data_IF_208695832655
#
_entry.id   IF_208695832655
#
_cell.length_a   1.000
_cell.length_b   1.000
_cell.length_c   1.000
_cell.angle_alpha   90.00
_cell.angle_beta   90.00
_cell.angle_gamma   90.00
#
_symmetry.space_group_name_H-M   'P 1'
#
loop_
_entity.id
_entity.type
_entity.pdbx_description
1 polymer ?
#
# COMPACT_ATOMS: atom_id res chain seq x y z
N UNK A 1 -21.63 -43.66 -29.28
CA UNK A 1 -22.21 -44.13 -28.48
C UNK A 1 -22.19 -42.85 -27.49
N UNK A 2 -23.67 -42.46 -27.88
CA UNK A 2 -24.06 -41.05 -26.85
C UNK A 2 -24.36 -41.62 -25.03
N UNK A 3 -23.95 -40.33 -24.25
CA UNK A 3 -23.94 -40.64 -22.78
C UNK A 3 -24.34 -39.05 -22.72
N UNK A 4 -25.56 -38.86 -22.17
CA UNK A 4 -26.58 -38.43 -20.99
C UNK A 4 -26.32 -36.93 -20.76
N UNK A 5 -26.72 -35.63 -21.09
CA UNK A 5 -26.84 -34.39 -20.70
C UNK A 5 -27.70 -35.03 -18.81
N UNK A 6 -27.63 -33.80 -18.37
CA UNK A 6 -28.21 -33.94 -16.56
C UNK A 6 -28.56 -32.50 -16.77
N UNK A 7 -29.66 -32.04 -16.65
CA UNK A 7 -30.07 -30.72 -16.37
C UNK A 7 -30.64 -30.62 -14.98
N UNK A 8 -30.13 -29.91 -14.34
CA UNK A 8 -30.11 -29.30 -12.86
C UNK A 8 -30.68 -27.64 -12.68
N UNK A 9 -32.20 -27.73 -12.82
CA UNK A 9 -32.83 -26.67 -12.77
C UNK A 9 -32.93 -26.62 -11.33
N UNK A 10 -32.71 -25.32 -10.74
CA UNK A 10 -33.31 -25.01 -9.01
C UNK A 10 -32.75 -23.64 -8.65
N UNK A 11 -33.54 -22.63 -8.83
CA UNK A 11 -35.05 -22.42 -8.76
C UNK A 11 -34.62 -21.82 -7.02
N UNK A 12 -35.03 -20.30 -6.34
CA UNK A 12 -35.99 -19.45 -5.73
C UNK A 12 -34.65 -18.85 -4.38
N UNK A 13 -34.28 -17.83 -4.73
CA UNK A 13 -35.17 -16.84 -4.36
C UNK A 13 -35.29 -16.05 -2.58
N UNK A 14 -34.65 -15.44 -2.81
CA UNK A 14 -35.03 -14.23 -1.44
C UNK A 14 -34.45 -13.25 -1.65
N UNK A 15 -35.26 -12.32 -1.63
CA UNK A 15 -35.21 -10.90 -1.51
C UNK A 15 -35.45 -10.43 0.11
N UNK A 16 -33.97 -9.84 0.67
CA UNK A 16 -34.25 -9.34 2.13
C UNK A 16 -34.15 -7.87 2.36
N UNK A 17 -35.27 -7.52 1.66
CA UNK A 17 -35.19 -5.70 2.16
C UNK A 17 -35.08 -5.23 3.53
N UNK A 18 -33.95 -4.90 3.63
CA UNK A 18 -33.30 -4.01 5.26
C UNK A 18 -33.88 -2.67 4.96
N UNK A 19 -35.01 -2.03 5.16
CA UNK A 19 -34.68 -0.52 5.56
C UNK A 19 -34.68 -0.10 6.97
N UNK A 20 -33.63 0.52 6.93
CA UNK A 20 -32.93 1.05 8.02
C UNK A 20 -33.19 2.63 7.95
N UNK A 21 -34.02 3.31 8.46
CA UNK A 21 -34.12 4.79 9.17
C UNK A 21 -33.12 5.25 9.57
N UNK A 22 -32.65 6.53 9.57
CA UNK A 22 -32.03 7.74 9.73
C UNK A 22 -31.82 8.03 11.34
N UNK A 23 -30.94 8.44 11.80
CA UNK A 23 -30.83 9.40 12.84
C UNK A 23 -29.80 10.50 12.63
N UNK A 24 -30.11 11.68 12.23
CA UNK A 24 -29.68 12.93 12.39
C UNK A 24 -29.33 13.33 13.39
N UNK A 25 -27.87 14.24 14.38
CA UNK A 25 -27.51 14.32 15.09
C UNK A 25 -26.75 15.54 14.92
N UNK A 26 -27.64 16.80 14.59
CA UNK A 26 -26.61 18.14 14.62
C UNK A 26 -26.89 18.44 16.05
N UNK A 27 -25.62 18.69 16.30
CA UNK A 27 -25.06 19.18 17.87
C UNK A 27 -24.72 20.33 17.44
N UNK A 28 -25.32 21.48 17.57
CA UNK A 28 -24.54 23.44 17.64
C UNK A 28 -23.92 23.06 18.73
N UNK A 29 -22.62 23.83 19.23
CA UNK A 29 -22.03 24.29 19.94
C UNK A 29 -21.55 26.22 19.56
N UNK A 30 -21.90 27.14 19.83
CA UNK A 30 -21.73 28.42 20.08
C UNK A 30 -20.87 28.04 21.29
N UNK A 31 -19.45 28.42 20.84
CA UNK A 31 -17.99 29.00 22.27
C UNK A 31 -18.27 30.55 22.32
N UNK A 32 -18.69 30.81 23.54
CA UNK A 32 -18.54 32.45 23.53
C UNK A 32 -16.73 32.87 23.82
N UNK A 33 -16.53 33.78 23.27
CA UNK A 33 -15.30 34.82 23.26
C UNK A 33 -15.24 35.06 24.62
N UNK A 34 -14.42 35.04 25.58
CA UNK A 34 -14.15 35.36 27.07
C UNK A 34 -12.14 35.93 26.64
N UNK A 35 -12.28 37.06 26.74
CA UNK A 35 -10.74 38.08 27.33
C UNK A 35 -11.00 38.11 28.20
N UNK A 36 -9.56 38.06 28.40
CA UNK A 36 -8.65 37.66 29.92
C UNK A 36 -7.97 38.79 29.78
N UNK A 37 -7.34 39.91 30.86
CA UNK A 37 -6.39 40.67 30.81
C UNK A 37 -5.07 40.31 30.89
N UNK A 38 -4.15 41.16 30.33
CA UNK A 38 -2.41 40.59 30.29
C UNK A 38 -2.19 40.56 31.80
N UNK A 39 -1.38 39.40 32.82
CA UNK A 39 -0.51 40.01 33.56
C UNK A 39 0.88 39.95 33.36
N UNK A 40 1.83 40.72 33.56
CA UNK A 40 3.12 40.64 33.28
C UNK A 40 3.55 39.94 34.38
N UNK A 41 4.32 38.71 34.16
CA UNK A 41 5.03 38.11 35.16
C UNK A 41 6.19 37.86 34.60
N UNK A 42 8.09 37.11 35.83
CA UNK A 42 8.77 37.58 34.81
C UNK A 42 9.27 36.45 34.23
N UNK A 43 10.17 36.41 33.01
CA UNK A 43 10.75 35.23 32.12
C UNK A 43 11.41 34.04 32.73
N UNK A 44 10.64 33.17 33.48
CA UNK A 44 11.39 32.36 33.70
C UNK A 44 12.45 31.25 32.23
N UNK A 45 13.13 31.33 32.30
CA UNK A 45 14.64 30.51 31.07
C UNK A 45 14.21 29.08 30.87
N UNK A 46 12.79 28.66 31.24
CA UNK A 46 12.94 27.22 30.67
C UNK A 46 13.62 26.63 29.60
N UNK A 47 14.82 25.96 29.32
CA UNK A 47 15.05 25.44 28.39
C UNK A 47 14.43 24.57 27.55
N UNK A 48 14.61 24.73 26.35
CA UNK A 48 13.53 23.46 25.70
C UNK A 48 13.38 22.64 26.19
N UNK A 49 12.97 21.35 26.52
CA UNK A 49 13.21 20.03 26.96
C UNK A 49 12.81 19.58 25.41
N UNK A 50 13.63 18.91 24.41
CA UNK A 50 13.84 18.10 23.36
C UNK A 50 13.48 16.80 23.26
N UNK A 51 11.79 16.69 23.28
CA UNK A 51 10.93 16.05 23.55
C UNK A 51 11.61 14.52 22.17
N UNK A 52 11.84 13.91 22.31
CA UNK A 52 12.17 12.68 21.46
C UNK A 52 10.68 12.16 20.58
N UNK A 53 10.55 12.86 19.96
CA UNK A 53 9.43 13.16 18.49
C UNK A 53 10.03 12.14 17.51
N UNK A 54 11.13 12.69 17.47
CA UNK A 54 12.01 12.05 15.64
C UNK A 54 12.08 10.88 15.38
N UNK A 55 11.74 9.82 16.31
CA UNK A 55 11.97 8.29 16.06
C UNK A 55 11.08 7.54 15.45
N UNK A 56 9.92 7.71 15.63
CA UNK A 56 8.52 7.33 14.96
C UNK A 56 8.44 7.53 13.34
N UNK A 57 8.76 8.71 13.10
CA UNK A 57 8.84 9.04 11.27
C UNK A 57 10.20 8.00 10.77
N UNK A 58 11.04 7.37 10.93
CA UNK A 58 11.85 6.95 10.09
C UNK A 58 11.69 5.58 9.83
N UNK A 59 10.90 4.69 10.81
CA UNK A 59 10.26 3.59 10.06
C UNK A 59 8.94 3.68 9.76
N UNK A 60 8.37 4.82 9.70
CA UNK A 60 6.97 4.95 8.76
C UNK A 60 7.01 4.46 7.09
N UNK A 61 6.46 3.47 6.31
CA UNK A 61 6.31 3.38 5.50
C UNK A 61 4.81 3.74 4.56
N UNK A 62 5.50 4.49 2.83
CA UNK A 62 4.40 4.61 2.74
C UNK A 62 4.15 4.80 1.52
N UNK A 63 3.04 3.95 0.59
CA UNK A 63 2.67 3.37 -0.48
C UNK A 63 1.11 4.00 -1.40
N UNK A 64 1.66 4.91 -2.41
CA UNK A 64 0.47 5.49 -2.80
C UNK A 64 0.35 5.14 -4.65
N UNK A 65 -1.03 5.18 -4.90
CA UNK A 65 -0.84 4.53 -6.70
C UNK A 65 -2.30 5.20 -7.24
N UNK A 66 -2.52 5.18 -8.08
CA UNK A 66 -3.52 5.44 -8.79
C UNK A 66 -3.80 4.39 -9.69
N UNK A 67 -5.11 3.32 -9.44
CA UNK A 67 -5.21 2.32 -10.27
C UNK A 67 -6.90 2.69 -11.33
N UNK A 68 -6.89 2.00 -12.21
CA UNK A 68 -7.66 2.00 -13.82
C UNK A 68 -8.22 0.64 -14.07
N UNK A 69 -9.28 0.44 -14.46
CA UNK A 69 -10.03 -1.03 -14.70
C UNK A 69 -10.80 -1.35 -13.57
N UNK A 70 -10.56 -2.53 -13.31
CA UNK A 70 -11.40 -3.35 -12.26
C UNK A 70 -11.63 -2.58 -11.20
N UNK A 71 -10.56 -2.24 -10.72
CA UNK A 71 -10.80 -1.17 -9.62
C UNK A 71 -10.23 0.18 -9.97
N UNK A 72 -11.04 1.58 -9.63
CA UNK A 72 -10.81 2.47 -10.11
C UNK A 72 -10.93 3.61 -9.16
N UNK A 73 -9.39 4.20 -8.81
CA UNK A 73 -9.51 5.20 -7.42
C UNK A 73 -7.69 5.44 -7.04
N UNK A 74 -7.50 6.72 -6.36
CA UNK A 74 -6.46 6.92 -5.51
C UNK A 74 -5.97 6.23 -3.94
N UNK A 75 -5.29 5.41 -4.10
CA UNK A 75 -4.97 4.69 -2.55
C UNK A 75 -3.76 5.25 -2.26
N UNK A 76 -3.50 4.92 -0.90
CA UNK A 76 -2.08 5.11 0.00
C UNK A 76 -2.56 4.42 1.06
N UNK A 77 -1.35 3.55 1.24
CA UNK A 77 -0.97 2.22 2.40
C UNK A 77 -0.17 3.11 3.47
N UNK A 78 -0.28 3.07 4.43
CA UNK A 78 0.95 3.87 5.82
C UNK A 78 1.16 2.26 6.50
N UNK A 79 2.54 1.79 6.72
CA UNK A 79 2.34 0.88 7.50
C UNK A 79 3.61 1.56 8.70
N UNK A 80 3.45 1.55 10.28
CA UNK A 80 4.43 2.02 11.10
C UNK A 80 5.59 0.87 11.11
N UNK A 81 5.65 -0.41 10.76
CA UNK A 81 6.73 -1.24 11.12
C UNK A 81 7.29 -1.40 9.65
N UNK A 82 8.98 -1.49 9.23
CA UNK A 82 9.24 -2.05 7.94
C UNK A 82 8.98 -3.35 8.04
N UNK A 83 8.62 -4.39 7.41
CA UNK A 83 8.47 -5.42 6.48
C UNK A 83 8.90 -5.74 5.27
N UNK A 84 9.58 -4.27 4.49
CA UNK A 84 9.89 -4.51 3.74
C UNK A 84 11.30 -4.64 3.88
N UNK A 85 12.27 -6.05 2.62
CA UNK A 85 14.01 -6.52 3.11
C UNK A 85 14.54 -6.09 1.69
N UNK A 86 15.72 -5.94 1.98
CA UNK A 86 16.59 -6.08 0.95
C UNK A 86 18.04 -6.68 1.66
N UNK A 87 18.15 -8.04 0.52
CA UNK A 87 19.03 -8.91 0.99
C UNK A 87 20.52 -8.93 0.24
N UNK A 88 21.38 -8.74 0.49
CA UNK A 88 22.58 -7.70 -0.43
C UNK A 88 23.34 -8.92 -0.88
N UNK A 89 23.44 -9.85 -0.15
CA UNK A 89 24.21 -11.35 -0.51
C UNK A 89 23.44 -12.01 -1.61
N UNK A 90 22.08 -11.78 -1.91
CA UNK A 90 21.42 -12.96 -2.73
C UNK A 90 20.63 -11.59 -4.03
N UNK A 91 20.74 -9.99 -3.79
CA UNK A 91 19.97 -9.26 -4.13
C UNK A 91 18.77 -9.09 -4.39
N UNK A 92 18.09 -9.93 -3.68
CA UNK A 92 16.71 -9.82 -3.16
C UNK A 92 16.22 -8.74 -2.71
N UNK A 93 15.32 -8.07 -3.41
CA UNK A 93 14.41 -7.27 -3.08
C UNK A 93 13.33 -7.14 -2.57
N UNK A 94 12.37 -6.74 -1.45
CA UNK A 94 10.85 -7.06 -1.62
C UNK A 94 10.30 -5.81 -0.92
N UNK A 95 9.37 -5.22 -1.50
CA UNK A 95 8.75 -4.10 -0.84
C UNK A 95 7.56 -4.76 -0.49
N UNK A 96 7.22 -5.29 1.02
CA UNK A 96 5.96 -5.34 1.16
C UNK A 96 5.19 -4.11 2.48
N UNK A 97 4.14 -3.74 1.79
CA UNK A 97 3.18 -3.00 2.29
C UNK A 97 2.12 -3.25 2.78
N UNK A 98 1.35 -3.37 4.28
CA UNK A 98 0.01 -3.79 4.13
C UNK A 98 -0.37 -3.02 5.48
N UNK A 99 -1.57 -2.41 5.39
CA UNK A 99 -2.71 -1.71 6.49
C UNK A 99 -4.24 -1.85 5.74
N UNK A 100 -5.04 -1.65 7.14
CA UNK A 100 -6.40 -1.95 6.77
C UNK A 100 -6.86 -2.35 5.39
N UNK A 101 -6.90 -3.80 5.28
CA UNK A 101 -7.12 -4.56 4.53
C UNK A 101 -6.66 -4.02 2.65
N UNK A 102 -5.69 -3.72 2.81
CA UNK A 102 -5.17 -3.87 1.61
C UNK A 102 -3.53 -3.96 1.66
N UNK A 103 -2.83 -4.57 1.02
CA UNK A 103 -1.33 -4.81 0.85
C UNK A 103 -1.01 -4.49 -0.77
N UNK A 104 0.33 -4.07 -1.02
CA UNK A 104 1.14 -4.33 -1.93
C UNK A 104 2.54 -4.94 -1.69
N UNK A 105 3.01 -5.72 -2.93
CA UNK A 105 4.44 -6.48 -2.58
C UNK A 105 4.85 -6.44 -4.10
N UNK A 106 6.36 -5.69 -4.33
CA UNK A 106 7.14 -5.74 -5.04
C UNK A 106 8.06 -6.90 -4.99
N UNK A 107 8.55 -7.27 -5.94
CA UNK A 107 9.54 -8.13 -5.14
C UNK A 107 10.29 -8.62 -6.73
N UNK A 108 11.53 -8.80 -6.60
CA UNK A 108 12.49 -9.25 -7.74
C UNK A 108 13.75 -9.91 -7.33
N UNK A 109 14.95 -10.07 -7.73
CA UNK A 109 16.20 -10.32 -8.41
C UNK A 109 17.42 -9.36 -9.12
N UNK A 110 18.27 -9.55 -8.34
CA UNK A 110 19.00 -8.64 -9.08
C UNK A 110 19.20 -6.97 -8.68
N UNK A 111 18.70 -6.35 -7.48
CA UNK A 111 19.09 -5.31 -6.88
C UNK A 111 20.53 -4.90 -6.94
N UNK A 112 20.91 -3.50 -7.36
CA UNK A 112 22.07 -3.10 -7.23
C UNK A 112 22.32 -1.56 -6.92
N UNK A 113 20.98 -1.01 -6.57
CA UNK A 113 20.80 0.30 -5.88
C UNK A 113 20.42 1.11 -6.69
N UNK A 114 20.42 2.15 -6.29
CA UNK A 114 19.26 3.32 -7.26
C UNK A 114 19.12 3.42 -8.63
N UNK A 115 18.12 3.49 -9.28
CA UNK A 115 18.33 2.99 -10.72
C UNK A 115 16.51 2.45 -11.03
N UNK A 116 16.58 2.04 -12.67
CA UNK A 116 15.44 1.35 -12.95
C UNK A 116 15.21 -0.30 -13.41
N UNK A 117 14.44 -0.68 -12.91
CA UNK A 117 13.91 -2.00 -12.90
C UNK A 117 12.76 -2.23 -13.93
N UNK A 118 12.78 -3.35 -14.77
CA UNK A 118 11.95 -4.04 -15.26
C UNK A 118 11.20 -5.05 -14.41
N UNK A 119 10.16 -5.27 -13.47
CA UNK A 119 9.58 -6.11 -12.93
C UNK A 119 9.15 -6.76 -13.87
N UNK A 120 8.97 -8.62 -13.81
CA UNK A 120 8.92 -9.44 -14.46
C UNK A 120 9.21 -10.74 -13.90
N UNK A 121 8.13 -12.07 -14.43
CA UNK A 121 8.32 -13.33 -13.67
C UNK A 121 9.26 -13.86 -14.77
N UNK A 122 9.36 -13.75 -15.60
CA UNK A 122 10.14 -14.40 -16.87
C UNK A 122 11.67 -13.58 -16.71
N UNK A 123 11.88 -12.52 -15.86
CA UNK A 123 13.23 -12.31 -16.30
C UNK A 123 14.52 -12.25 -15.30
N UNK A 124 13.71 -11.89 -13.79
CA UNK A 124 13.99 -11.68 -12.79
C UNK A 124 13.16 -12.15 -11.54
N UNK A 125 12.23 -13.26 -12.07
CA UNK A 125 11.49 -13.51 -10.80
C UNK A 125 10.72 -12.52 -10.62
N UNK A 126 10.37 -11.50 -11.03
CA UNK A 126 9.83 -9.79 -10.91
C UNK A 126 8.17 -10.16 -10.84
N UNK A 127 7.40 -9.77 -9.39
CA UNK A 127 6.22 -10.06 -8.76
C UNK A 127 5.74 -8.28 -8.29
N UNK A 128 4.63 -7.65 -9.01
CA UNK A 128 3.39 -7.08 -8.21
C UNK A 128 2.55 -7.85 -8.06
N UNK A 129 2.19 -7.23 -6.60
CA UNK A 129 0.43 -8.08 -5.93
C UNK A 129 0.03 -7.09 -5.36
N UNK A 130 -1.29 -6.82 -5.28
CA UNK A 130 -2.15 -5.73 -4.93
C UNK A 130 -3.49 -6.44 -4.50
N UNK A 131 -3.68 -6.47 -3.00
CA UNK A 131 -4.64 -7.16 -2.73
C UNK A 131 -5.69 -6.38 -2.16
N UNK A 132 -7.02 -6.79 -2.15
CA UNK A 132 -7.99 -5.86 -1.38
C UNK A 132 -9.12 -6.51 -0.16
N UNK A 133 -8.49 -6.93 0.66
CA UNK A 133 -9.45 -8.13 1.52
C UNK A 133 -10.94 -7.47 1.61
N UNK A 134 -11.23 -5.98 1.61
CA UNK A 134 -12.73 -5.86 1.98
C UNK A 134 -13.47 -6.33 0.88
N UNK A 135 -13.43 -6.54 -0.55
CA UNK A 135 -13.48 -6.96 -1.57
C UNK A 135 -13.69 -8.41 -2.31
N UNK A 136 -12.06 -9.03 -1.54
CA UNK A 136 -11.88 -10.16 -2.17
C UNK A 136 -11.59 -10.41 -3.05
N UNK A 137 -10.32 -8.75 -3.91
CA UNK A 137 -9.55 -8.98 -4.88
C UNK A 137 -8.30 -8.71 -4.92
N UNK A 138 -7.35 -9.30 -5.84
CA UNK A 138 -6.09 -9.23 -5.88
C UNK A 138 -5.58 -9.90 -7.35
N UNK A 139 -4.72 -8.60 -7.61
CA UNK A 139 -4.11 -8.82 -8.97
C UNK A 139 -2.31 -8.77 -8.57
N UNK A 140 -1.78 -10.03 -9.95
CA UNK A 140 -0.69 -10.40 -9.56
C UNK A 140 -0.17 -10.77 -11.16
N UNK A 141 0.94 -10.05 -11.10
CA UNK A 141 1.88 -9.96 -12.43
C UNK A 141 2.46 -11.39 -12.99
N UNK A 142 2.98 -12.47 -11.96
CA UNK A 142 2.72 -13.70 -12.44
C UNK A 142 2.33 -14.53 -13.28
N UNK A 143 0.72 -14.31 -12.92
CA UNK A 143 -0.08 -14.50 -13.85
C UNK A 143 -0.73 -14.62 -15.02
N UNK A 144 0.67 -13.41 -16.19
CA UNK A 144 0.21 -13.66 -17.24
C UNK A 144 1.99 -13.14 -17.41
N UNK A 145 2.65 -14.78 -18.14
CA UNK A 145 3.73 -14.33 -19.03
C UNK A 145 4.00 -13.29 -20.31
N UNK A 146 4.98 -12.86 -19.90
CA UNK A 146 5.83 -11.39 -20.54
C UNK A 146 5.04 -10.23 -20.26
N UNK A 147 3.91 -10.46 -18.94
CA UNK A 147 3.70 -8.87 -18.44
C UNK A 147 4.81 -8.05 -17.62
N UNK A 148 4.93 -6.92 -17.55
CA UNK A 148 6.05 -6.34 -17.01
C UNK A 148 5.45 -4.78 -16.60
N UNK A 149 5.82 -4.68 -15.25
CA UNK A 149 5.88 -3.22 -14.54
C UNK A 149 7.06 -2.77 -14.74
N UNK A 150 7.31 -1.17 -14.42
CA UNK A 150 8.56 -0.52 -14.36
C UNK A 150 8.70 -0.10 -12.62
N UNK A 151 9.75 -0.10 -12.08
CA UNK A 151 9.93 0.45 -10.73
C UNK A 151 11.31 1.08 -11.21
N UNK A 152 11.75 2.03 -10.26
CA UNK A 152 12.32 3.47 -10.57
C UNK A 152 13.24 3.77 -9.27
N UNK A 153 14.12 3.18 -8.85
CA UNK A 153 14.30 3.97 -6.98
C UNK A 153 15.31 5.02 -7.51
N UNK A 154 14.79 5.91 -6.63
CA UNK A 154 15.22 7.34 -6.88
C UNK A 154 16.22 7.10 -5.40
N UNK A 155 16.59 7.06 -4.05
CA UNK A 155 17.33 6.78 -3.11
C UNK A 155 17.18 5.79 -2.53
N UNK A 156 18.44 5.20 -2.20
CA UNK A 156 18.28 4.36 -1.20
C UNK A 156 19.42 4.42 -0.13
N UNK A 157 19.17 5.17 1.42
CA UNK A 157 19.45 5.15 2.08
C UNK A 157 19.81 5.03 3.49
N UNK A 158 21.02 4.98 4.04
CA UNK A 158 21.17 4.41 5.41
C UNK A 158 20.03 5.85 6.57
N UNK A 159 19.38 4.87 7.24
CA UNK A 159 18.98 6.17 8.82
C UNK A 159 19.66 5.76 9.68
N UNK A 160 18.95 6.09 10.73
CA UNK A 160 19.99 6.15 12.11
C UNK A 160 19.57 5.17 12.60
N UNK A 161 18.56 4.44 12.57
CA UNK A 161 18.47 2.83 13.26
C UNK A 161 18.90 1.82 12.02
N UNK A 162 20.38 1.68 12.93
CA UNK A 162 21.10 -0.06 12.51
C UNK A 162 20.58 -0.58 11.77
N UNK A 163 20.70 -1.02 10.16
CA UNK A 163 20.51 -2.09 8.98
C UNK A 163 18.88 -1.70 8.69
N UNK A 164 18.45 -0.52 8.88
CA UNK A 164 17.62 0.02 8.49
C UNK A 164 17.65 1.10 7.10
N UNK A 165 17.42 1.00 6.23
CA UNK A 165 17.68 1.96 4.97
C UNK A 165 16.17 2.53 4.62
N UNK A 166 16.24 4.02 4.06
CA UNK A 166 15.27 4.99 4.01
C UNK A 166 15.15 4.31 1.89
N UNK A 167 13.99 3.79 1.45
CA UNK A 167 14.16 4.02 0.07
C UNK A 167 12.80 4.68 -0.67
N UNK A 168 13.17 5.53 -1.68
CA UNK A 168 12.46 6.04 -2.33
C UNK A 168 12.53 6.41 -3.79
N UNK A 169 11.17 5.81 -4.75
CA UNK A 169 11.13 5.77 -5.94
C UNK A 169 9.38 5.88 -6.64
N UNK A 170 9.03 4.97 -7.44
CA UNK A 170 8.18 5.51 -8.38
C UNK A 170 7.71 3.69 -8.92
N UNK A 171 6.59 3.47 -9.62
CA UNK A 171 6.24 2.37 -9.70
C UNK A 171 5.21 2.61 -10.92
N UNK A 172 5.21 1.35 -12.28
CA UNK A 172 4.22 1.53 -12.65
C UNK A 172 3.72 0.25 -13.28
N UNK A 173 2.27 -0.03 -13.00
CA UNK A 173 2.33 -1.49 -14.11
C UNK A 173 1.00 -1.27 -15.45
N UNK A 174 1.35 -1.23 -16.49
CA UNK A 174 0.28 -1.02 -17.65
C UNK A 174 -0.54 -2.59 -17.63
N UNK A 175 -0.88 -3.29 -17.31
CA UNK A 175 -1.14 -4.46 -16.84
C UNK A 175 -0.97 -5.09 -15.75
N UNK A 176 -2.01 -5.28 -14.46
CA UNK A 176 -2.33 -6.75 -13.87
C UNK A 176 -3.09 -7.55 -13.98
N UNK A 177 -3.03 -8.48 -14.13
CA UNK A 177 -4.19 -9.40 -14.56
C UNK A 177 -4.72 -9.46 -13.13
N UNK A 178 -6.22 -10.36 -12.56
CA UNK A 178 -6.91 -10.17 -11.63
C UNK A 178 -6.66 -12.03 -11.42
N UNK A 179 -6.35 -12.36 -10.29
CA UNK A 179 -6.49 -13.67 -9.32
C UNK A 179 -7.62 -14.12 -9.17
N UNK A 180 -8.42 -13.22 -8.98
CA UNK A 180 -9.91 -13.30 -8.10
C UNK A 180 -10.93 -13.97 -9.12
N UNK A 181 -12.07 -14.99 -8.60
CA UNK A 181 -12.58 -15.48 -9.38
C UNK A 181 -13.96 -14.11 -9.75
N UNK A 182 -14.61 -13.30 -9.16
CA UNK A 182 -15.28 -12.39 -8.77
C UNK A 182 -14.92 -11.15 -9.28
N UNK A 183 -13.70 -10.98 -9.21
CA UNK A 183 -12.95 -9.38 -10.15
C UNK A 183 -11.90 -10.05 -11.27
N UNK A 184 -12.14 -10.40 -12.56
CA UNK A 184 -11.93 -10.80 -13.40
C UNK A 184 -10.88 -9.88 -14.34
N UNK A 185 -11.32 -8.31 -14.06
CA UNK A 185 -10.83 -7.40 -15.05
C UNK A 185 -9.56 -6.91 -14.48
N UNK A 186 -8.76 -7.08 -15.50
CA UNK A 186 -7.08 -6.26 -15.17
C UNK A 186 -7.31 -5.11 -14.51
N UNK A 187 -6.48 -4.54 -13.99
CA UNK A 187 -6.19 -2.80 -13.55
C UNK A 187 -4.60 -2.59 -13.88
N UNK A 188 -4.83 -1.40 -14.06
CA UNK A 188 -3.45 -0.37 -14.58
C UNK A 188 -2.80 0.19 -13.43
N UNK A 189 -1.99 0.09 -13.17
CA UNK A 189 -1.36 0.75 -11.75
C UNK A 189 -0.47 2.20 -12.75
N UNK A 190 -1.23 3.39 -12.38
CA UNK A 190 -0.26 4.76 -13.08
C UNK A 190 0.24 5.81 -11.21
N UNK A 191 1.30 6.10 -11.61
CA UNK A 191 1.50 7.26 -10.85
C UNK A 191 1.82 6.93 -9.07
N UNK A 192 2.51 5.28 -9.13
CA UNK A 192 3.12 4.62 -8.21
C UNK A 192 4.21 5.35 -7.63
N UNK A 193 4.67 5.66 -5.87
CA UNK A 193 4.93 6.20 -5.40
C UNK A 193 5.54 5.28 -3.94
N UNK A 194 6.78 5.18 -3.83
CA UNK A 194 7.43 4.33 -2.34
C UNK A 194 7.73 4.97 -1.93
N UNK A 195 8.34 5.53 -0.59
CA UNK A 195 9.00 5.78 0.47
C UNK A 195 8.73 5.13 1.48
N UNK A 196 9.63 4.22 1.62
CA UNK A 196 9.57 3.19 2.65
C UNK A 196 10.99 2.55 3.53
N UNK A 197 10.42 1.99 4.96
CA UNK A 197 11.59 1.82 5.75
C UNK A 197 12.04 0.37 5.23
N UNK A 198 13.20 0.18 4.83
CA UNK A 198 13.25 -1.14 4.35
C UNK A 198 14.52 -2.09 5.49
N UNK A 199 14.53 -3.54 5.76
CA UNK A 199 14.98 -4.07 6.65
C UNK A 199 16.49 -4.64 5.61
N UNK A 200 17.58 -4.45 6.02
CA UNK A 200 19.20 -4.65 5.10
C UNK A 200 19.46 -6.03 5.91
N UNK A 201 19.06 -6.93 5.04
CA UNK A 201 20.06 -8.24 5.75
C UNK A 201 21.42 -8.69 4.91
N UNK A 202 22.16 -8.78 5.54
CA UNK A 202 23.90 -9.45 4.85
C UNK A 202 23.28 -10.54 4.70
#
# INVERSE_FOLDING_TARGET
>A
MPGRWSHWLGATGMVLLFLLAGCSNAANSQGVAQKTPAKTGPIENSSPSTTNATTTANNMSTVSFTLHGGVTGVYMIQASLPTSKLRHGHREFTIDVAHAGMSIILAFYGYHGPGSYTLSEDINGGNVRIDFDQVSASWDLSLRPGAQCTLTIASDTPTMDTGIDRMQGAFSCPLLPSSSPNHQQPITVSSGHIDVAIIVES
#
